data_IF_770999477499
#
_entry.id   IF_770999477499
#
_cell.length_a   1.000
_cell.length_b   1.000
_cell.length_c   1.000
_cell.angle_alpha   90.00
_cell.angle_beta   90.00
_cell.angle_gamma   90.00
#
_symmetry.space_group_name_H-M   'P 1'
#
loop_
_entity.id
_entity.type
_entity.pdbx_description
1 polymer ?
#
# COMPACT_ATOMS: atom_id res chain seq x y z
N UNK A 1 -1.94 7.76 -11.63
CA UNK A 1 -0.81 6.74 -11.55
C UNK A 1 0.07 7.35 -9.82
N UNK A 2 -0.17 7.06 -8.81
CA UNK A 2 0.38 7.41 -7.57
C UNK A 2 1.20 7.01 -7.65
N UNK A 3 2.72 8.50 -7.28
CA UNK A 3 4.34 8.43 -7.71
C UNK A 3 4.11 7.70 -6.07
N UNK A 4 4.71 6.58 -6.32
CA UNK A 4 5.06 6.01 -4.93
C UNK A 4 7.27 6.76 -4.76
N UNK A 5 7.13 7.56 -3.80
CA UNK A 5 8.31 8.12 -3.56
C UNK A 5 8.84 7.28 -2.64
N UNK A 6 9.99 6.30 -2.93
CA UNK A 6 10.83 5.08 -2.13
C UNK A 6 11.70 5.79 -1.38
N UNK A 7 11.74 7.54 -1.09
CA UNK A 7 12.67 8.05 -0.01
C UNK A 7 11.61 7.81 0.85
N UNK A 8 10.52 8.18 0.87
CA UNK A 8 9.37 8.28 2.10
C UNK A 8 9.62 6.86 3.54
N UNK A 9 9.77 7.76 4.37
CA UNK A 9 9.94 6.64 5.98
C UNK A 9 9.12 5.53 5.84
N UNK A 10 7.43 5.12 5.57
CA UNK A 10 7.01 4.40 5.38
C UNK A 10 7.45 2.98 4.55
N UNK A 11 8.53 3.12 3.49
CA UNK A 11 8.56 2.23 2.22
C UNK A 11 9.55 1.26 2.65
N UNK A 12 10.61 1.46 4.08
CA UNK A 12 10.77 0.59 4.52
C UNK A 12 10.24 -0.45 5.00
N UNK A 13 9.12 -0.02 6.02
CA UNK A 13 8.44 -1.00 6.59
C UNK A 13 7.46 -1.53 6.01
N UNK A 14 6.75 -1.22 5.02
CA UNK A 14 5.65 -1.56 4.20
C UNK A 14 6.08 -2.37 3.46
N UNK A 15 7.43 -2.48 2.58
CA UNK A 15 8.48 -3.74 2.01
C UNK A 15 8.79 -4.86 2.99
N UNK A 16 9.39 -4.25 3.95
CA UNK A 16 9.32 -5.71 4.53
C UNK A 16 8.30 -6.11 5.41
N UNK A 17 6.89 -5.49 5.31
CA UNK A 17 5.96 -6.50 5.54
C UNK A 17 5.37 -7.06 4.64
N UNK A 18 5.45 -6.77 3.30
CA UNK A 18 5.02 -7.35 1.86
C UNK A 18 5.88 -8.76 1.53
N UNK A 19 7.08 -8.24 2.11
CA UNK A 19 8.29 -9.42 2.20
C UNK A 19 7.49 -10.74 2.76
N UNK A 20 7.52 -10.62 3.92
CA UNK A 20 7.00 -10.91 5.13
C UNK A 20 5.95 -11.85 5.29
N UNK A 21 5.05 -11.34 4.76
CA UNK A 21 3.38 -11.75 4.86
C UNK A 21 2.92 -12.00 3.00
N UNK A 22 3.52 -11.58 2.69
CA UNK A 22 3.17 -11.98 1.06
C UNK A 22 4.32 -12.22 0.25
N UNK A 23 5.30 -12.02 0.51
CA UNK A 23 6.81 -12.67 -0.45
C UNK A 23 7.13 -11.96 -1.85
N UNK A 24 6.04 -10.57 -1.75
CA UNK A 24 6.59 -9.48 -2.29
C UNK A 24 7.77 -9.07 -2.08
N UNK A 25 8.69 -9.49 -3.05
CA UNK A 25 10.08 -8.68 -3.42
C UNK A 25 10.24 -6.94 -3.73
N UNK A 26 9.55 -6.53 -4.45
CA UNK A 26 9.47 -4.94 -4.95
C UNK A 26 8.21 -4.75 -5.07
N UNK A 27 8.15 -3.30 -5.19
CA UNK A 27 6.99 -3.00 -5.61
C UNK A 27 7.21 -2.08 -7.01
N UNK A 28 8.20 -2.53 -7.80
CA UNK A 28 8.50 -2.00 -8.80
C UNK A 28 8.15 -3.48 -9.75
N UNK A 29 6.80 -2.75 -11.24
CA UNK A 29 6.43 -3.72 -12.02
C UNK A 29 7.49 -4.06 -13.10
N UNK A 30 7.62 -5.30 -13.11
CA UNK A 30 8.43 -6.51 -13.89
C UNK A 30 8.22 -6.41 -15.40
N UNK A 31 6.83 -6.26 -15.95
CA UNK A 31 6.48 -5.68 -17.62
C UNK A 31 5.92 -7.17 -17.93
N UNK A 32 5.67 -8.02 -16.95
CA UNK A 32 5.37 -9.65 -17.10
C UNK A 32 4.10 -9.67 -16.10
N UNK A 33 2.94 -10.22 -16.65
CA UNK A 33 1.67 -10.16 -15.55
C UNK A 33 1.68 -11.34 -14.68
N UNK A 34 2.47 -12.44 -15.21
CA UNK A 34 3.25 -13.56 -14.31
C UNK A 34 3.61 -13.01 -13.06
N UNK A 35 4.59 -11.99 -13.39
CA UNK A 35 5.54 -11.11 -11.94
C UNK A 35 4.09 -9.99 -11.37
N UNK A 36 3.57 -9.64 -11.95
CA UNK A 36 3.02 -8.71 -11.27
C UNK A 36 1.86 -8.50 -10.47
N UNK A 37 1.11 -10.01 -11.13
CA UNK A 37 -0.03 -10.43 -10.56
C UNK A 37 0.48 -11.68 -9.69
N UNK A 38 -0.20 -11.91 -8.93
CA UNK A 38 -0.09 -12.85 -7.84
C UNK A 38 -1.01 -13.35 -6.85
N UNK A 39 -1.70 -14.65 -6.78
CA UNK A 39 -2.11 -15.12 -5.59
C UNK A 39 -2.27 -14.95 -3.92
N UNK A 40 -2.92 -14.36 -3.14
CA UNK A 40 -2.32 -14.63 -2.27
C UNK A 40 -3.59 -15.24 -0.96
N UNK A 41 -3.02 -15.80 0.16
CA UNK A 41 -4.44 -16.49 0.78
C UNK A 41 -5.24 -15.13 1.50
N UNK A 42 -6.14 -15.01 1.64
CA UNK A 42 -6.83 -14.12 2.13
C UNK A 42 -6.25 -13.33 4.04
N UNK A 43 -6.21 -14.87 4.63
CA UNK A 43 -5.54 -14.50 5.95
C UNK A 43 -4.11 -13.97 5.80
N UNK A 44 -3.13 -14.17 4.76
CA UNK A 44 -1.86 -13.49 4.83
C UNK A 44 -1.87 -11.80 4.80
N UNK A 45 -3.01 -11.67 3.57
CA UNK A 45 -3.52 -10.22 3.48
C UNK A 45 -3.96 -9.77 4.75
N UNK A 46 -4.46 -10.33 5.60
CA UNK A 46 -5.34 -9.94 7.07
C UNK A 46 -3.82 -9.24 7.88
N UNK A 47 -2.88 -10.30 8.14
CA UNK A 47 -2.05 -10.28 8.55
C UNK A 47 -1.15 -9.44 8.30
N UNK A 48 -0.69 -8.99 6.78
CA UNK A 48 -0.01 -7.77 6.57
C UNK A 48 -0.94 -6.34 6.61
N UNK A 49 -2.37 -6.60 6.90
CA UNK A 49 -2.83 -5.33 7.37
C UNK A 49 -2.59 -5.22 8.79
N UNK A 50 -2.83 -5.83 9.32
CA UNK A 50 -2.90 -5.89 10.59
C UNK A 50 -1.16 -5.37 11.45
N UNK A 51 -0.26 -5.65 10.91
CA UNK A 51 1.05 -5.59 10.67
C UNK A 51 1.46 -3.75 10.57
N UNK A 52 0.66 -4.13 9.26
CA UNK A 52 0.63 -2.20 9.23
C UNK A 52 0.50 -1.22 10.17
N UNK A 53 -0.68 -1.86 10.75
CA UNK A 53 -1.28 -0.57 11.58
C UNK A 53 -0.53 -0.72 13.14
N UNK A 54 0.08 -2.21 13.29
CA UNK A 54 1.43 -2.46 14.23
C UNK A 54 2.54 -1.40 13.76
N UNK A 55 2.92 -1.05 12.84
CA UNK A 55 3.92 -0.23 12.31
C UNK A 55 3.59 0.86 12.47
N UNK A 56 2.12 1.65 12.69
CA UNK A 56 1.55 3.05 12.54
C UNK A 56 1.70 3.34 10.82
N UNK A 57 1.89 2.29 10.33
CA UNK A 57 1.45 2.62 8.53
C UNK A 57 -0.32 2.72 8.26
N UNK A 58 -0.69 3.81 8.84
CA UNK A 58 -2.27 3.68 8.30
C UNK A 58 -2.58 3.98 6.74
N UNK A 59 -2.62 2.68 5.94
CA UNK A 59 -3.06 2.57 5.27
C UNK A 59 -4.49 2.53 4.90
N UNK A 60 -5.07 3.96 4.92
CA UNK A 60 -6.83 4.37 5.24
C UNK A 60 -7.23 5.87 5.11
N UNK A 61 -7.70 6.13 3.63
CA UNK A 61 -8.07 7.02 3.49
C UNK A 61 -7.35 8.32 4.16
N UNK A 62 -6.08 9.22 3.88
CA UNK A 62 -6.35 10.88 3.50
C UNK A 62 -7.60 11.22 3.31
N UNK A 63 -8.54 11.42 4.56
CA UNK A 63 -9.58 12.80 3.95
C UNK A 63 -8.92 13.66 4.06
N UNK A 64 -8.13 14.02 2.72
CA UNK A 64 -7.88 15.44 2.38
C UNK A 64 -9.25 16.00 2.71
N UNK A 65 -9.76 16.61 3.69
CA UNK A 65 -10.33 17.68 3.88
C UNK A 65 -10.12 19.06 3.36
N UNK A 66 -9.60 18.57 1.92
CA UNK A 66 -9.26 19.92 1.32
C UNK A 66 -9.86 19.53 -0.24
N UNK A 67 -10.57 18.24 -0.39
CA UNK A 67 -11.64 18.79 -1.39
C UNK A 67 -13.03 18.99 -0.94
N UNK A 68 -13.41 18.88 0.43
CA UNK A 68 -14.71 19.76 0.75
C UNK A 68 -14.32 21.31 0.46
N UNK A 69 -13.20 22.10 0.26
CA UNK A 69 -12.95 23.14 -0.13
C UNK A 69 -13.72 23.36 -1.56
N UNK A 70 -14.78 23.51 -2.37
CA UNK A 70 -15.22 24.32 -3.39
C UNK A 70 -16.04 23.38 -4.33
N UNK A 71 -16.39 22.42 -4.46
CA UNK A 71 -17.98 22.18 -5.24
C UNK A 71 -18.96 22.65 -5.25
N UNK A 72 -19.24 23.93 -5.94
CA UNK A 72 -20.65 24.57 -6.17
C UNK A 72 -21.74 24.05 -6.99
N UNK A 73 -23.08 24.06 -7.43
CA UNK A 73 -23.95 23.47 -7.90
C UNK A 73 -24.82 22.45 -8.37
N UNK A 74 -25.72 22.01 -7.63
CA UNK A 74 -26.81 22.33 -7.93
C UNK A 74 -28.05 23.01 -7.22
#
# INVERSE_FOLDING_TARGET
MIYRNKNEAYWEPLLTIARDELGIQSFDPMGKPSADIRMCRVEDIGRALERAYDFGLLVGHTVTRAERAKGHCA
#
